data_IF_469886329582
#
_entry.id   IF_469886329582
#
_cell.length_a   1.000
_cell.length_b   1.000
_cell.length_c   1.000
_cell.angle_alpha   90.00
_cell.angle_beta   90.00
_cell.angle_gamma   90.00
#
_symmetry.space_group_name_H-M   'P 1'
#
loop_
_entity.id
_entity.type
_entity.pdbx_description
1 polymer ?
#
# COMPACT_ATOMS: atom_id res chain seq x y z
N UNK A 1 -27.53 25.86 -59.05
CA UNK A 1 -26.87 26.29 -57.41
C UNK A 1 -27.07 25.92 -56.22
N UNK A 2 -28.12 25.28 -56.12
CA UNK A 2 -28.87 24.84 -54.69
C UNK A 2 -28.09 23.17 -54.61
N UNK A 3 -27.66 22.50 -55.23
CA UNK A 3 -27.33 21.32 -55.38
C UNK A 3 -25.04 21.79 -54.64
N UNK A 4 -25.03 22.83 -55.54
CA UNK A 4 -23.45 22.90 -55.13
C UNK A 4 -22.96 23.23 -53.59
N UNK A 5 -23.82 24.20 -53.11
CA UNK A 5 -23.87 24.75 -51.71
C UNK A 5 -23.84 23.52 -50.89
N UNK A 6 -24.46 22.39 -50.98
CA UNK A 6 -24.95 21.58 -50.00
C UNK A 6 -23.54 20.46 -49.86
N UNK A 7 -23.29 19.90 -51.29
CA UNK A 7 -22.22 19.27 -51.19
C UNK A 7 -20.71 19.76 -50.32
N UNK A 8 -20.82 20.78 -50.58
CA UNK A 8 -19.23 21.71 -49.63
C UNK A 8 -19.48 22.13 -48.49
N UNK A 9 -20.87 22.16 -47.88
CA UNK A 9 -21.25 22.07 -46.61
C UNK A 9 -20.72 20.82 -45.85
N UNK A 10 -21.33 19.65 -46.43
CA UNK A 10 -21.39 18.42 -45.98
C UNK A 10 -19.85 17.68 -45.90
N UNK A 11 -18.80 18.38 -47.48
CA UNK A 11 -17.37 17.64 -47.06
C UNK A 11 -16.92 18.76 -46.01
N UNK A 12 -16.98 19.97 -45.79
CA UNK A 12 -16.45 20.94 -44.88
C UNK A 12 -16.50 21.08 -43.06
N UNK A 13 -17.98 19.70 -43.10
CA UNK A 13 -18.64 19.30 -41.78
C UNK A 13 -17.64 17.93 -41.34
N UNK A 14 -17.26 16.83 -42.09
CA UNK A 14 -16.93 15.58 -42.66
C UNK A 14 -15.23 16.08 -42.35
N UNK A 15 -14.26 17.08 -42.62
CA UNK A 15 -13.11 17.30 -42.80
C UNK A 15 -12.48 17.86 -41.26
N UNK A 16 -14.12 18.91 -40.80
CA UNK A 16 -13.72 19.94 -39.56
C UNK A 16 -13.48 18.40 -38.45
N UNK A 17 -14.78 16.96 -38.42
CA UNK A 17 -14.87 16.18 -37.55
C UNK A 17 -13.81 14.93 -37.64
N UNK A 18 -12.91 14.77 -38.62
CA UNK A 18 -12.20 13.72 -38.55
C UNK A 18 -10.41 14.61 -38.28
N UNK A 19 -10.40 15.93 -38.67
CA UNK A 19 -9.37 16.78 -37.89
C UNK A 19 -9.18 16.69 -36.11
N UNK A 20 -10.88 16.95 -36.15
CA UNK A 20 -10.84 16.86 -34.29
C UNK A 20 -10.66 15.48 -33.42
N UNK A 21 -11.16 14.38 -34.40
CA UNK A 21 -10.57 13.18 -33.97
C UNK A 21 -9.16 12.99 -34.19
N UNK A 22 -8.63 13.10 -35.22
CA UNK A 22 -6.78 12.91 -35.18
C UNK A 22 -6.63 13.92 -33.99
N UNK A 23 -6.64 15.09 -34.41
CA UNK A 23 -6.21 15.73 -32.81
C UNK A 23 -6.18 14.85 -31.86
N UNK A 24 -7.71 14.68 -31.58
CA UNK A 24 -7.79 13.97 -29.92
C UNK A 24 -6.91 12.79 -29.70
N UNK A 25 -7.02 12.07 -30.64
CA UNK A 25 -6.16 10.74 -30.57
C UNK A 25 -4.99 11.05 -31.08
N UNK A 26 -4.41 11.99 -31.67
CA UNK A 26 -2.68 12.32 -30.87
C UNK A 26 -3.07 12.80 -29.71
N UNK A 27 -3.51 13.55 -28.80
CA UNK A 27 -2.85 14.28 -27.96
C UNK A 27 -3.42 12.97 -26.76
N UNK A 28 -4.32 11.97 -26.85
CA UNK A 28 -4.50 11.02 -26.03
C UNK A 28 -3.39 10.45 -26.09
N UNK A 29 -2.77 9.48 -27.33
CA UNK A 29 -1.69 8.55 -27.55
C UNK A 29 -0.27 9.62 -26.92
N UNK A 30 -0.34 10.66 -26.96
CA UNK A 30 1.23 12.00 -26.22
C UNK A 30 1.10 11.38 -25.26
N UNK A 31 0.02 11.60 -24.66
CA UNK A 31 -0.21 11.74 -22.83
C UNK A 31 0.13 10.30 -22.48
N UNK A 32 -0.51 9.00 -23.22
CA UNK A 32 -0.50 7.73 -22.72
C UNK A 32 1.52 7.78 -23.04
N UNK A 33 1.94 7.65 -23.62
CA UNK A 33 3.23 7.81 -23.91
C UNK A 33 4.62 8.32 -23.04
N UNK A 34 3.83 9.37 -22.72
CA UNK A 34 4.44 10.53 -21.60
C UNK A 34 4.02 9.49 -20.32
N UNK A 35 3.12 9.48 -19.86
CA UNK A 35 2.87 8.55 -18.63
C UNK A 35 3.59 7.22 -18.56
N UNK A 36 3.44 6.57 -19.74
CA UNK A 36 4.07 5.21 -19.59
C UNK A 36 5.53 5.30 -18.94
N UNK A 37 6.40 6.54 -19.65
CA UNK A 37 7.96 7.21 -18.96
C UNK A 37 7.87 7.46 -17.98
N UNK A 38 7.30 7.76 -17.49
CA UNK A 38 7.14 8.07 -15.94
C UNK A 38 6.48 7.10 -14.59
N UNK A 39 5.99 6.03 -15.67
CA UNK A 39 5.41 5.11 -14.80
C UNK A 39 7.41 4.59 -14.58
N UNK A 40 8.00 4.32 -15.55
CA UNK A 40 9.25 3.79 -14.95
C UNK A 40 10.04 4.26 -14.20
N UNK A 41 10.12 6.21 -14.62
CA UNK A 41 11.15 6.85 -13.47
C UNK A 41 10.34 6.72 -12.04
N UNK A 42 9.31 6.84 -11.43
CA UNK A 42 8.71 6.65 -10.67
C UNK A 42 9.03 5.51 -9.63
N UNK A 43 8.94 3.92 -10.28
CA UNK A 43 9.05 2.76 -9.85
C UNK A 43 10.70 2.57 -9.42
N UNK A 44 11.54 2.83 -10.69
CA UNK A 44 13.04 3.14 -10.39
C UNK A 44 13.19 4.34 -8.96
N UNK A 45 12.94 5.68 -8.90
CA UNK A 45 12.87 6.12 -7.86
C UNK A 45 12.27 5.72 -6.58
N UNK A 46 11.10 5.42 -6.40
CA UNK A 46 10.66 4.62 -5.28
C UNK A 46 11.04 3.19 -4.83
N UNK A 47 11.85 2.52 -5.84
CA UNK A 47 12.28 1.41 -5.28
C UNK A 47 13.91 1.66 -4.88
N UNK A 48 14.57 2.62 -5.34
CA UNK A 48 15.74 2.94 -4.88
C UNK A 48 15.69 3.67 -3.56
N UNK A 49 14.82 3.94 -2.92
CA UNK A 49 14.22 4.06 -1.39
C UNK A 49 14.74 2.86 -0.56
N UNK A 50 13.96 1.53 -1.29
CA UNK A 50 14.28 0.62 -0.28
C UNK A 50 15.62 -0.18 -1.09
N UNK A 51 16.44 0.49 -2.03
CA UNK A 51 17.21 -0.30 -2.32
C UNK A 51 18.80 0.17 -1.66
N UNK A 52 18.75 1.48 -1.54
CA UNK A 52 19.92 2.37 -1.31
C UNK A 52 19.58 2.58 0.09
N UNK A 53 18.86 3.11 0.31
CA UNK A 53 18.90 3.86 1.72
C UNK A 53 18.46 2.25 2.69
N UNK A 54 18.39 1.21 2.74
CA UNK A 54 18.36 0.42 3.39
C UNK A 54 19.44 -0.60 3.27
N UNK A 55 20.78 0.24 3.08
CA UNK A 55 22.11 0.23 3.17
C UNK A 55 22.61 0.86 4.11
N UNK A 56 21.86 1.71 4.59
CA UNK A 56 22.64 2.13 5.42
C UNK A 56 22.97 1.75 7.15
N UNK A 57 22.43 0.66 7.21
CA UNK A 57 21.99 -0.49 8.66
C UNK A 57 22.27 -2.07 7.56
N UNK A 58 22.72 -2.90 8.85
CA UNK A 58 23.10 -3.97 8.54
C UNK A 58 21.72 -4.92 8.33
N UNK A 59 20.81 -4.17 8.78
CA UNK A 59 19.38 -5.62 8.15
C UNK A 59 19.20 -5.53 6.72
N UNK A 60 19.53 -4.36 5.81
CA UNK A 60 19.22 -4.26 4.54
C UNK A 60 17.35 -3.89 4.30
N UNK A 61 16.90 -3.91 5.59
CA UNK A 61 15.12 -3.42 5.44
C UNK A 61 15.41 -1.75 5.61
N UNK A 62 13.96 -1.41 5.46
CA UNK A 62 13.68 -0.26 5.32
C UNK A 62 13.84 0.65 6.67
N UNK A 63 14.43 1.50 6.37
CA UNK A 63 14.42 2.68 7.37
C UNK A 63 12.74 3.59 7.18
N UNK A 64 12.48 3.86 8.71
CA UNK A 64 11.27 4.00 9.12
C UNK A 64 11.17 5.32 8.43
N UNK A 65 11.87 6.42 7.84
CA UNK A 65 11.91 7.38 7.61
C UNK A 65 13.16 8.11 6.96
N UNK A 66 13.53 8.58 5.58
CA UNK A 66 14.48 9.48 5.64
C UNK A 66 14.12 11.15 5.55
N UNK A 67 14.88 11.61 6.02
CA UNK A 67 15.10 13.23 6.30
C UNK A 67 16.07 13.70 5.00
N UNK A 68 15.81 14.58 4.23
CA UNK A 68 17.04 14.87 3.13
C UNK A 68 17.72 15.82 3.76
N UNK A 69 17.62 16.50 4.65
CA UNK A 69 18.38 17.60 5.41
C UNK A 69 19.77 16.64 6.18
N UNK A 70 19.39 15.10 6.33
CA UNK A 70 19.91 14.06 7.29
C UNK A 70 20.13 14.86 8.93
N UNK A 71 19.17 15.65 9.62
CA UNK A 71 18.88 15.90 10.56
C UNK A 71 17.80 14.94 11.03
N UNK A 72 18.00 14.32 11.94
CA UNK A 72 17.13 13.42 12.55
C UNK A 72 17.35 13.83 14.32
N UNK A 73 16.53 13.99 14.71
CA UNK A 73 16.00 14.68 16.12
C UNK A 73 15.88 13.99 17.62
N UNK A 74 15.22 12.76 17.15
CA UNK A 74 14.76 11.69 17.59
C UNK A 74 15.96 10.98 17.40
N UNK A 75 17.18 11.04 17.25
CA UNK A 75 17.69 10.02 17.35
C UNK A 75 17.34 8.72 16.52
N UNK A 76 16.45 8.74 15.76
CA UNK A 76 16.11 7.79 14.80
C UNK A 76 16.44 7.21 13.71
N UNK A 77 17.91 7.99 12.87
CA UNK A 77 18.45 7.66 11.65
C UNK A 77 18.61 5.95 11.39
N UNK A 78 18.64 5.20 12.07
CA UNK A 78 18.83 3.62 12.43
C UNK A 78 17.58 3.08 12.36
N UNK A 79 16.52 3.42 13.04
CA UNK A 79 15.59 2.83 13.24
C UNK A 79 14.75 2.60 11.69
N UNK A 80 14.58 1.00 11.64
CA UNK A 80 13.96 0.19 10.88
C UNK A 80 12.18 0.32 11.07
N UNK A 81 11.29 0.13 10.05
CA UNK A 81 9.73 -0.11 10.40
C UNK A 81 9.88 -1.49 9.38
N UNK A 82 9.26 -2.71 10.71
CA UNK A 82 8.28 -3.79 10.26
C UNK A 82 7.88 -3.71 9.13
N UNK A 83 6.62 -3.67 8.66
CA UNK A 83 5.99 -3.48 7.95
C UNK A 83 6.04 -2.85 6.88
N UNK A 84 6.68 -1.54 6.79
CA UNK A 84 7.20 -1.03 5.31
C UNK A 84 7.86 -1.53 5.02
N UNK A 85 9.43 -2.29 5.77
CA UNK A 85 9.89 -3.40 4.84
C UNK A 85 9.53 -4.48 4.13
N UNK A 86 8.19 -4.95 4.83
CA UNK A 86 7.44 -5.88 3.86
C UNK A 86 6.96 -5.14 2.76
N UNK A 87 6.70 -4.02 2.79
CA UNK A 87 6.16 -3.48 1.40
C UNK A 87 7.61 -3.34 0.07
N UNK A 88 8.15 -3.06 1.00
CA UNK A 88 9.88 -3.10 0.48
C UNK A 88 10.73 -4.45 -0.32
N UNK A 89 10.44 -4.99 0.63
CA UNK A 89 10.30 -6.47 -0.42
C UNK A 89 9.58 -7.11 -1.42
N UNK A 90 8.21 -6.51 -1.24
CA UNK A 90 7.93 -6.49 -2.89
C UNK A 90 8.37 -5.62 -3.82
N UNK A 91 8.33 -4.10 -3.27
CA UNK A 91 9.14 -3.11 -4.53
C UNK A 91 10.05 -4.16 -4.67
N UNK A 92 11.27 -4.53 -4.01
CA UNK A 92 12.07 -5.36 -4.30
C UNK A 92 12.39 -5.78 -5.66
N UNK A 93 11.12 -6.94 -5.55
CA UNK A 93 10.83 -7.78 -6.48
C UNK A 93 10.36 -7.37 -8.07
N UNK A 94 9.45 -6.33 -7.74
CA UNK A 94 9.15 -5.48 -8.73
C UNK A 94 10.47 -4.91 -9.75
N UNK A 95 11.59 -4.62 -9.21
CA UNK A 95 12.93 -4.09 -9.25
C UNK A 95 13.74 -5.20 -10.13
N UNK A 96 13.21 -6.14 -9.87
CA UNK A 96 14.18 -7.65 -10.11
C UNK A 96 13.60 -7.78 -11.35
N UNK A 97 12.23 -7.78 -11.44
CA UNK A 97 11.18 -7.90 -12.35
C UNK A 97 11.69 -6.95 -13.83
N UNK A 98 11.47 -5.86 -13.11
CA UNK A 98 12.21 -4.57 -14.28
C UNK A 98 13.63 -4.61 -14.95
N UNK A 99 14.34 -5.42 -14.16
CA UNK A 99 15.78 -5.23 -14.32
C UNK A 99 16.31 -3.94 -13.97
N UNK A 100 15.54 -3.39 -13.05
CA UNK A 100 16.31 -2.22 -12.46
C UNK A 100 17.44 -2.59 -10.89
N UNK A 101 17.01 -3.77 -10.46
CA UNK A 101 18.16 -4.28 -9.95
C UNK A 101 18.82 -5.97 -10.70
N UNK A 102 19.69 -5.98 -10.72
CA UNK A 102 20.34 -7.43 -10.84
C UNK A 102 20.11 -8.55 -9.58
N UNK A 103 19.37 -9.86 -10.67
CA UNK A 103 18.72 -10.83 -10.05
C UNK A 103 19.41 -11.78 -9.03
N UNK A 104 20.85 -11.55 -9.13
CA UNK A 104 22.10 -12.51 -7.76
C UNK A 104 22.06 -11.18 -6.69
N UNK A 105 22.26 -9.82 -7.11
CA UNK A 105 21.95 -8.82 -5.72
C UNK A 105 20.99 -9.04 -5.08
N UNK A 106 19.64 -8.54 -5.60
CA UNK A 106 18.33 -8.97 -5.18
C UNK A 106 18.85 -10.39 -4.34
N UNK A 107 18.61 -11.98 -4.87
CA UNK A 107 19.18 -12.80 -3.78
C UNK A 107 19.64 -12.43 -2.47
N UNK A 108 20.93 -12.04 -2.76
CA UNK A 108 21.94 -11.22 -1.78
C UNK A 108 21.39 -10.47 -0.57
N UNK A 109 20.56 -9.49 -1.39
CA UNK A 109 19.36 -8.73 -0.31
C UNK A 109 18.83 -9.42 0.44
N UNK A 110 17.56 -10.83 0.29
CA UNK A 110 17.04 -11.29 0.91
C UNK A 110 17.61 -12.11 1.52
N UNK A 111 18.61 -12.63 1.13
CA UNK A 111 19.40 -13.65 2.64
C UNK A 111 19.54 -12.85 3.59
N UNK A 112 20.53 -11.49 3.42
CA UNK A 112 20.34 -10.49 4.32
C UNK A 112 19.37 -10.16 5.13
N UNK A 113 18.30 -9.85 4.68
CA UNK A 113 17.48 -9.77 5.60
C UNK A 113 16.69 -10.58 6.33
N UNK A 114 16.32 -11.70 5.82
CA UNK A 114 16.06 -12.79 6.12
C UNK A 114 17.30 -13.15 7.43
N UNK A 115 18.38 -13.66 7.04
CA UNK A 115 19.71 -13.84 8.44
C UNK A 115 19.09 -12.58 9.25
N UNK A 116 18.66 -11.59 9.49
CA UNK A 116 18.71 -10.33 10.17
C UNK A 116 17.82 -10.77 11.00
N UNK A 117 16.51 -10.85 10.23
CA UNK A 117 14.89 -11.17 10.71
C UNK A 117 14.97 -12.23 11.79
N UNK A 118 15.76 -13.85 11.48
CA UNK A 118 16.11 -14.75 12.29
C UNK A 118 16.59 -14.36 13.73
N UNK A 119 17.65 -13.38 13.63
CA UNK A 119 18.34 -12.52 15.07
C UNK A 119 17.76 -11.90 15.71
N UNK A 120 16.36 -11.13 14.83
CA UNK A 120 16.05 -9.74 15.85
C UNK A 120 14.91 -10.04 17.06
N UNK A 121 14.60 -9.03 17.42
CA UNK A 121 13.86 -9.71 18.78
C UNK A 121 12.34 -10.33 18.22
N UNK A 122 11.61 -11.09 18.75
CA UNK A 122 10.13 -11.36 18.25
C UNK A 122 9.98 -11.81 19.52
N UNK A 123 8.40 -11.73 19.77
CA UNK A 123 7.59 -11.78 20.67
C UNK A 123 6.46 -12.89 20.14
N UNK A 124 6.25 -13.93 20.94
CA UNK A 124 5.30 -15.06 20.33
C UNK A 124 5.38 -14.81 18.73
N UNK A 125 6.49 -14.90 18.02
CA UNK A 125 6.97 -14.70 16.85
C UNK A 125 6.42 -13.93 16.00
N UNK A 126 6.09 -12.83 16.49
CA UNK A 126 5.65 -11.33 15.70
C UNK A 126 7.00 -10.47 16.28
N UNK A 127 7.31 -9.38 15.12
CA UNK A 127 8.14 -8.88 15.42
C UNK A 127 7.88 -7.12 15.76
N UNK A 128 8.48 -6.55 16.08
CA UNK A 128 7.95 -5.09 17.23
C UNK A 128 7.46 -4.49 15.89
N UNK A 129 7.28 -2.73 16.22
CA UNK A 129 6.58 -1.98 15.42
C UNK A 129 7.92 -1.67 14.62
N UNK A 130 9.06 -1.02 15.39
CA UNK A 130 10.07 -0.62 14.65
C UNK A 130 10.94 -1.63 15.46
N UNK A 131 12.69 -1.12 15.10
CA UNK A 131 13.92 -2.28 15.23
C UNK A 131 15.06 -1.33 15.01
N UNK A 132 16.02 -1.16 15.76
CA UNK A 132 17.05 -0.82 15.36
C UNK A 132 17.81 -1.56 14.24
N UNK A 133 18.06 -0.90 13.29
CA UNK A 133 18.20 -2.08 12.16
C UNK A 133 20.30 -2.21 11.81
N UNK A 134 20.77 -2.28 12.97
CA UNK A 134 22.15 -2.71 13.19
C UNK A 134 22.23 -3.99 14.30
N UNK A 135 21.28 -4.18 15.17
CA UNK A 135 21.09 -4.85 16.50
C UNK A 135 19.46 -5.47 16.17
N UNK A 136 18.54 -5.42 15.49
CA UNK A 136 17.38 -6.27 15.94
C UNK A 136 16.96 -6.20 16.84
N UNK A 137 17.33 -4.96 17.69
CA UNK A 137 16.51 -5.06 18.96
C UNK A 137 15.43 -3.70 18.79
N UNK A 138 14.20 -4.13 19.95
CA UNK A 138 13.08 -3.19 19.96
C UNK A 138 13.34 -2.29 19.77
N UNK A 139 12.87 -1.39 19.20
CA UNK A 139 12.75 0.20 19.68
C UNK A 139 11.28 0.83 19.42
N UNK A 140 10.92 1.33 20.84
CA UNK A 140 9.84 1.06 21.41
C UNK A 140 8.52 2.38 20.51
N UNK A 141 7.68 2.15 19.50
CA UNK A 141 7.26 3.28 19.12
C UNK A 141 5.79 4.24 19.77
N UNK A 142 5.76 3.64 21.28
CA UNK A 142 5.07 4.21 22.01
C UNK A 142 5.57 3.73 23.66
N UNK A 143 4.78 4.25 24.61
CA UNK A 143 5.68 3.77 25.96
C UNK A 143 4.85 2.55 26.27
N UNK A 144 3.90 2.22 25.54
CA UNK A 144 3.26 0.54 25.55
C UNK A 144 3.48 -0.21 24.82
N UNK A 145 4.09 0.37 23.65
CA UNK A 145 4.20 -0.84 22.25
C UNK A 145 5.91 -0.55 22.12
N UNK A 146 6.10 -1.52 22.88
CA UNK A 146 7.87 -2.26 23.15
C UNK A 146 8.06 -3.59 22.63
N UNK A 147 7.06 -3.84 22.25
CA UNK A 147 6.82 -5.66 22.02
C UNK A 147 6.60 -5.89 20.77
N UNK A 148 5.63 -7.31 20.39
CA UNK A 148 5.55 -7.55 19.20
C UNK A 148 3.87 -6.83 18.90
N UNK A 149 4.03 -6.29 17.52
CA UNK A 149 3.27 -5.72 16.38
C UNK A 149 2.72 -6.93 15.73
N UNK A 150 1.50 -7.33 15.49
CA UNK A 150 0.54 -8.47 14.62
C UNK A 150 0.32 -7.93 13.08
N UNK A 151 0.61 -6.47 13.22
CA UNK A 151 -0.38 -5.91 12.17
C UNK A 151 0.70 -5.61 11.22
N UNK A 152 2.07 -4.79 11.56
CA UNK A 152 3.35 -4.61 11.20
C UNK A 152 4.09 -6.18 10.93
N UNK A 153 3.61 -7.01 11.89
CA UNK A 153 4.66 -8.57 11.24
C UNK A 153 3.73 -9.00 9.98
N UNK A 154 2.04 -8.57 9.79
CA UNK A 154 1.82 -9.21 8.96
C UNK A 154 1.41 -8.22 7.26
N UNK A 155 2.03 -7.74 7.47
CA UNK A 155 2.88 -6.47 6.16
C UNK A 155 4.13 -6.83 5.83
N UNK A 156 4.96 -7.47 7.12
CA UNK A 156 6.05 -8.18 6.61
C UNK A 156 6.00 -9.45 6.01
N UNK A 157 5.31 -10.59 6.41
CA UNK A 157 5.06 -11.29 6.02
C UNK A 157 4.18 -11.90 4.95
N UNK A 158 3.48 -10.46 4.52
CA UNK A 158 2.95 -10.23 3.14
C UNK A 158 4.11 -10.33 2.25
N UNK A 159 4.87 -9.58 2.15
CA UNK A 159 6.07 -8.96 1.49
C UNK A 159 7.01 -10.34 1.60
N UNK A 160 7.21 -11.10 2.71
CA UNK A 160 8.50 -12.76 2.71
C UNK A 160 7.64 -13.69 2.02
N UNK A 161 6.20 -13.53 1.94
CA UNK A 161 5.69 -14.55 1.18
C UNK A 161 5.84 -14.80 -0.49
N UNK A 162 5.72 -12.79 -0.83
CA UNK A 162 5.65 -12.95 -1.91
C UNK A 162 7.25 -13.50 -2.83
N UNK A 163 8.06 -12.44 -1.88
CA UNK A 163 9.33 -13.32 -2.23
C UNK A 163 9.71 -14.84 -2.55
N UNK A 164 9.16 -15.17 -1.22
CA UNK A 164 9.25 -16.99 -1.15
C UNK A 164 8.77 -17.43 -2.77
N UNK A 165 7.15 -16.82 -3.03
CA UNK A 165 7.10 -17.23 -4.46
C UNK A 165 7.13 -17.05 -5.59
N UNK A 166 8.03 -16.07 -5.66
CA UNK A 166 9.46 -15.57 -6.60
C UNK A 166 10.52 -16.37 -7.09
N UNK A 167 10.70 -17.08 -5.49
CA UNK A 167 12.20 -17.83 -5.62
C UNK A 167 11.67 -19.58 -5.44
N UNK A 168 10.27 -19.34 -5.62
CA UNK A 168 9.60 -21.24 -5.21
C UNK A 168 10.42 -21.79 -6.89
N UNK A 169 10.39 -20.76 -7.92
CA UNK A 169 10.20 -21.49 -9.36
C UNK A 169 11.70 -21.30 -9.77
N UNK A 170 12.74 -21.09 -8.57
CA UNK A 170 14.12 -20.71 -9.24
C UNK A 170 14.94 -22.64 -8.37
N UNK A 171 15.78 -22.91 -9.28
CA UNK A 171 16.21 -24.46 -8.73
C UNK A 171 17.41 -24.15 -7.97
N UNK A 172 18.14 -23.25 -7.77
CA UNK A 172 19.40 -23.20 -7.41
C UNK A 172 19.25 -23.33 -5.99
N UNK A 173 20.06 -23.68 -5.17
CA UNK A 173 20.19 -24.20 -3.55
C UNK A 173 20.26 -23.00 -2.81
N UNK A 174 21.03 -21.84 -3.20
CA UNK A 174 20.95 -20.79 -2.25
C UNK A 174 18.96 -20.18 -2.65
N UNK A 175 18.41 -20.16 -3.82
CA UNK A 175 17.22 -19.74 -3.69
C UNK A 175 16.19 -20.92 -2.97
N UNK A 176 16.57 -22.30 -2.96
CA UNK A 176 15.61 -22.84 -2.17
C UNK A 176 15.65 -22.80 -0.69
N UNK A 177 17.09 -22.65 0.02
CA UNK A 177 17.62 -22.35 1.30
C UNK A 177 16.48 -21.38 1.70
N UNK A 178 16.43 -19.85 0.99
CA UNK A 178 16.04 -18.86 1.21
C UNK A 178 14.39 -19.31 1.40
N UNK A 179 14.15 -19.81 0.51
CA UNK A 179 12.04 -20.36 0.69
C UNK A 179 12.02 -21.08 1.84
N UNK A 180 13.15 -21.95 2.24
CA UNK A 180 12.32 -22.79 3.30
C UNK A 180 12.83 -21.54 4.52
N UNK A 181 14.06 -20.78 4.65
CA UNK A 181 13.91 -20.11 6.28
C UNK A 181 12.35 -19.07 5.93
N UNK A 182 12.31 -18.83 4.79
CA UNK A 182 11.19 -17.76 5.33
C UNK A 182 9.97 -18.54 6.05
N UNK A 183 9.41 -20.05 5.36
CA UNK A 183 8.89 -20.66 5.30
C UNK A 183 8.56 -21.30 7.32
N UNK A 184 9.96 -21.28 7.36
CA UNK A 184 10.22 -21.12 9.70
C UNK A 184 9.99 -20.20 10.18
N UNK A 185 10.33 -18.67 9.32
CA UNK A 185 9.98 -17.66 9.87
C UNK A 185 8.24 -17.62 9.89
N UNK A 186 7.78 -18.01 8.84
CA UNK A 186 5.97 -17.97 9.12
C UNK A 186 5.83 -19.03 9.89
N UNK A 187 6.04 -20.03 10.11
CA UNK A 187 5.49 -21.52 10.94
C UNK A 187 5.69 -20.32 12.61
N UNK A 188 6.78 -19.86 12.62
CA UNK A 188 7.16 -19.63 14.07
C UNK A 188 6.14 -18.24 14.59
N UNK A 189 5.42 -17.51 13.63
CA UNK A 189 4.05 -16.66 14.08
C UNK A 189 3.68 -17.39 15.35
N UNK A 190 2.41 -16.80 16.31
CA UNK A 190 1.71 -17.72 17.13
C UNK A 190 0.66 -16.57 16.78
N UNK A 191 -0.14 -16.49 15.73
CA UNK A 191 -1.13 -16.22 15.34
C UNK A 191 -2.25 -16.04 16.24
N UNK A 192 -2.58 -17.40 16.39
CA UNK A 192 -3.41 -17.45 17.40
C UNK A 192 -3.37 -16.91 19.02
N UNK A 193 -2.65 -16.85 19.57
CA UNK A 193 -1.51 -16.39 20.52
C UNK A 193 -2.07 -15.01 20.67
N UNK A 194 -2.66 -14.34 19.95
CA UNK A 194 -3.05 -12.62 19.75
C UNK A 194 -4.58 -12.15 19.46
N UNK A 195 -4.95 -13.63 19.89
CA UNK A 195 -6.48 -13.73 20.22
C UNK A 195 -6.93 -13.54 21.72
N UNK A 196 -5.60 -13.77 23.01
CA UNK A 196 -6.12 -13.85 24.05
C UNK A 196 -7.36 -14.89 24.08
N UNK A 197 -7.30 -15.93 23.37
CA UNK A 197 -8.40 -16.43 23.74
C UNK A 197 -9.84 -16.22 23.59
N UNK A 198 -9.95 -15.01 22.57
CA UNK A 198 -11.29 -14.58 22.78
C UNK A 198 -11.74 -14.64 20.69
N UNK A 199 -12.38 -13.98 20.14
CA UNK A 199 -13.20 -14.08 18.95
C UNK A 199 -12.47 -12.82 17.86
N UNK A 200 -11.65 -12.15 18.21
CA UNK A 200 -10.72 -10.90 17.88
C UNK A 200 -9.09 -11.05 18.00
N UNK A 201 -8.59 -10.51 16.99
CA UNK A 201 -7.28 -10.52 16.95
C UNK A 201 -6.77 -9.10 17.45
N UNK A 202 -5.65 -9.29 18.39
CA UNK A 202 -5.07 -7.94 19.12
C UNK A 202 -4.11 -7.55 18.05
N UNK A 203 -3.96 -6.13 17.96
CA UNK A 203 -2.34 -5.17 17.58
C UNK A 203 -1.34 -5.65 18.30
N UNK A 204 -1.45 -5.64 19.61
CA UNK A 204 -0.20 -5.35 19.76
C UNK A 204 -0.03 -6.19 21.40
N UNK A 205 1.45 -6.79 22.10
CA UNK A 205 1.65 -7.42 23.38
C UNK A 205 3.04 -6.75 23.53
N UNK A 206 3.03 -6.42 24.68
CA UNK A 206 4.40 -6.09 25.27
C UNK A 206 5.22 -6.85 26.30
N UNK A 207 6.19 -7.44 26.23
CA UNK A 207 6.89 -8.10 27.26
C UNK A 207 6.98 -7.51 28.64
N UNK A 208 7.05 -6.03 29.16
CA UNK A 208 6.60 -5.61 30.01
C UNK A 208 5.40 -4.89 30.74
N UNK A 209 4.43 -4.63 29.71
CA UNK A 209 3.13 -4.20 30.17
C UNK A 209 2.21 -5.51 29.82
N UNK A 210 2.22 -6.64 29.29
CA UNK A 210 1.26 -7.43 28.79
C UNK A 210 0.04 -6.79 27.68
N UNK A 211 -0.76 -6.90 27.91
CA UNK A 211 -1.94 -6.56 27.01
C UNK A 211 -2.49 -5.14 27.16
N UNK A 212 -1.88 -3.82 28.08
CA UNK A 212 -2.36 -3.11 28.37
C UNK A 212 -2.64 -1.79 27.38
N UNK A 213 -2.25 -2.16 26.04
CA UNK A 213 -3.00 -1.41 25.41
C UNK A 213 -4.40 -1.66 24.63
N UNK A 214 -4.14 -3.34 25.10
CA UNK A 214 -5.68 -4.01 24.68
C UNK A 214 -6.60 -3.63 23.33
N UNK A 215 -5.71 -3.30 22.44
CA UNK A 215 -6.63 -2.84 20.95
C UNK A 215 -6.73 -3.77 20.07
N UNK A 216 -8.22 -4.17 20.21
CA UNK A 216 -8.86 -5.45 19.66
C UNK A 216 -9.05 -4.37 17.75
N UNK A 217 -8.63 -5.81 16.91
CA UNK A 217 -8.53 -5.07 15.05
C UNK A 217 -9.97 -5.53 14.95
N UNK A 218 -11.02 -4.65 14.53
CA UNK A 218 -12.20 -4.70 13.81
C UNK A 218 -12.94 -3.87 13.18
N UNK A 219 -13.34 -4.22 12.04
CA UNK A 219 -13.99 -2.97 11.18
C UNK A 219 -12.87 -3.00 10.06
N UNK A 220 -13.57 -2.69 8.46
CA UNK A 220 -12.45 -2.24 7.72
C UNK A 220 -11.52 -0.83 7.86
N UNK A 221 -10.32 -1.67 7.53
CA UNK A 221 -9.09 -1.03 7.52
C UNK A 221 -7.80 -1.44 6.75
N UNK A 222 -6.81 -1.08 7.24
CA UNK A 222 -5.84 -1.69 6.83
C UNK A 222 -5.30 -3.05 6.85
N UNK A 223 -5.86 -3.71 7.92
CA UNK A 223 -5.57 -5.22 8.73
C UNK A 223 -6.21 -6.27 7.72
N UNK A 224 -6.64 -6.33 6.92
CA UNK A 224 -7.14 -7.05 6.44
C UNK A 224 -6.34 -8.84 6.58
N UNK A 225 -5.23 -8.12 5.92
CA UNK A 225 -4.11 -9.26 5.76
C UNK A 225 -3.90 -9.94 7.00
N UNK A 226 -3.75 -8.95 7.91
CA UNK A 226 -3.76 -9.90 9.16
C UNK A 226 -4.74 -11.30 9.65
N UNK A 227 -5.79 -10.87 9.17
CA UNK A 227 -6.71 -11.83 9.31
C UNK A 227 -6.73 -13.32 9.04
N UNK A 228 -6.21 -13.08 7.49
CA UNK A 228 -6.09 -13.31 6.09
C UNK A 228 -4.85 -14.44 6.62
N UNK A 229 -3.91 -13.69 7.02
CA UNK A 229 -2.41 -14.74 7.33
C UNK A 229 -2.76 -15.79 8.45
N UNK A 230 -3.33 -15.04 9.40
CA UNK A 230 -3.62 -15.56 10.75
C UNK A 230 -4.06 -17.11 10.03
N UNK A 231 -5.17 -16.81 9.40
CA UNK A 231 -6.28 -17.80 9.08
C UNK A 231 -5.43 -19.10 7.70
N UNK A 232 -4.50 -18.62 8.19
CA UNK A 232 -3.81 -18.96 6.43
C UNK A 232 -2.14 -19.74 7.54
N UNK A 233 -2.04 -19.50 8.60
CA UNK A 233 -1.20 -19.86 9.32
C UNK A 233 -0.65 -21.40 9.16
N UNK A 234 0.15 -22.44 9.25
CA UNK A 234 0.11 -24.09 8.97
C UNK A 234 0.13 -24.15 10.86
N UNK A 235 0.71 -22.95 11.45
CA UNK A 235 0.82 -23.86 12.79
C UNK A 235 -0.23 -23.52 13.88
N UNK A 236 -0.10 -22.15 13.68
CA UNK A 236 -1.30 -21.47 14.49
C UNK A 236 -2.24 -20.62 14.18
N UNK A 237 -3.64 -21.36 13.18
CA UNK A 237 -4.40 -20.95 12.89
C UNK A 237 -5.35 -20.67 13.26
N UNK A 238 -5.76 -19.29 13.21
CA UNK A 238 -7.64 -18.83 13.77
C UNK A 238 -8.52 -19.44 13.07
N UNK A 239 -9.84 -19.42 13.94
CA UNK A 239 -10.65 -19.55 13.54
C UNK A 239 -11.71 -19.24 12.23
N UNK A 240 -12.72 -19.61 11.63
CA UNK A 240 -13.78 -18.05 10.78
C UNK A 240 -14.38 -17.61 11.53
N UNK A 241 -14.59 -17.93 13.14
CA UNK A 241 -15.39 -17.31 13.65
C UNK A 241 -14.99 -15.56 14.56
N UNK A 242 -13.21 -15.85 14.06
CA UNK A 242 -12.41 -14.71 14.65
C UNK A 242 -12.08 -13.87 13.84
N UNK A 243 -12.64 -13.86 12.31
CA UNK A 243 -12.59 -13.17 11.32
C UNK A 243 -14.12 -12.73 11.47
N UNK A 244 -15.24 -13.60 11.22
CA UNK A 244 -16.66 -12.89 11.21
C UNK A 244 -17.17 -12.29 12.58
N UNK A 245 -16.16 -12.53 13.60
CA UNK A 245 -17.03 -11.36 15.23
C UNK A 245 -15.96 -10.46 15.17
N UNK A 246 -14.79 -10.62 15.18
CA UNK A 246 -13.62 -9.58 15.01
C UNK A 246 -13.94 -8.70 14.27
N UNK A 247 -13.07 -8.97 12.79
CA UNK A 247 -13.06 -8.11 11.60
C UNK A 247 -14.66 -7.72 10.99
N UNK A 248 -15.16 -8.74 11.07
CA UNK A 248 -16.73 -8.07 10.32
C UNK A 248 -17.73 -7.61 11.36
N UNK A 249 -17.29 -7.52 12.44
CA UNK A 249 -18.01 -7.35 13.95
C UNK A 249 -19.60 -7.96 13.86
N UNK A 250 -19.69 -9.12 13.36
CA UNK A 250 -20.84 -9.94 13.54
C UNK A 250 -21.63 -9.77 12.18
N UNK A 251 -21.44 -9.05 11.01
CA UNK A 251 -21.91 -8.46 10.10
C UNK A 251 -22.30 -7.02 9.67
N UNK A 252 -22.25 -6.59 10.74
CA UNK A 252 -22.28 -4.83 10.58
C UNK A 252 -21.28 -3.90 10.30
N UNK A 253 -20.18 -4.68 9.14
CA UNK A 253 -19.14 -4.41 8.54
C UNK A 253 -20.12 -4.04 7.10
N UNK A 254 -21.07 -4.79 6.53
CA UNK A 254 -21.91 -4.29 5.67
C UNK A 254 -22.21 -2.87 5.71
N UNK A 255 -22.40 -2.10 4.20
CA UNK A 255 -23.31 -1.03 4.70
C UNK A 255 -23.83 -0.87 3.17
N UNK A 256 -24.95 0.36 3.02
CA UNK A 256 -26.21 0.70 2.31
C UNK A 256 -25.68 2.33 1.85
N UNK A 257 -24.54 2.98 2.75
CA UNK A 257 -24.18 4.76 2.70
C UNK A 257 -23.44 4.80 1.53
N UNK A 258 -23.62 5.69 0.66
CA UNK A 258 -23.53 6.47 -0.38
C UNK A 258 -22.78 8.24 0.25
N UNK A 259 -21.46 8.07 -0.84
CA UNK A 259 -20.89 9.56 -0.76
C UNK A 259 -20.64 10.08 -2.21
N UNK A 260 -20.99 11.48 -2.42
CA UNK A 260 -20.95 12.14 -3.95
C UNK A 260 -21.64 10.57 -4.87
N UNK A 261 -23.26 9.97 -4.74
CA UNK A 261 -23.90 9.04 -5.45
C UNK A 261 -22.86 7.76 -5.21
N UNK A 262 -21.84 6.95 -4.69
CA UNK A 262 -20.89 6.21 -4.99
C UNK A 262 -20.96 5.23 -3.42
N UNK A 263 -21.52 4.15 -3.64
CA UNK A 263 -21.19 3.47 -2.28
C UNK A 263 -20.40 3.15 -1.56
N UNK A 264 -20.59 3.13 -0.33
CA UNK A 264 -19.35 2.71 0.48
C UNK A 264 -18.99 1.44 0.71
N UNK A 265 -19.85 0.18 0.12
CA UNK A 265 -19.72 -0.99 0.66
C UNK A 265 -19.78 -1.25 2.00
N UNK A 266 -18.88 -0.51 2.58
CA UNK A 266 -18.56 -1.20 4.09
C UNK A 266 -18.69 0.23 4.99
N UNK A 267 -19.21 -0.20 6.14
CA UNK A 267 -19.21 0.87 7.53
C UNK A 267 -17.33 1.15 7.34
N UNK A 268 -17.30 2.34 7.53
CA UNK A 268 -15.98 2.94 8.20
C UNK A 268 -15.65 3.61 9.83
N UNK A 269 -16.35 2.50 10.80
CA UNK A 269 -16.63 2.41 11.82
C UNK A 269 -16.31 3.90 13.06
N UNK A 270 -14.84 3.53 12.37
CA UNK A 270 -14.13 4.34 13.01
C UNK A 270 -14.06 6.10 12.84
N UNK A 271 -14.83 6.57 12.24
CA UNK A 271 -14.66 7.71 11.68
C UNK A 271 -16.19 8.20 11.04
N UNK A 272 -17.17 8.24 11.85
CA UNK A 272 -18.49 8.58 12.46
C UNK A 272 -19.16 10.20 11.34
N UNK A 273 -17.96 10.79 11.68
CA UNK A 273 -17.98 12.27 11.05
C UNK A 273 -18.19 12.17 9.34
N UNK A 274 -17.35 11.40 9.12
CA UNK A 274 -16.67 11.22 7.65
C UNK A 274 -17.12 10.70 6.60
N UNK A 275 -17.53 9.23 7.40
CA UNK A 275 -18.27 7.95 6.93
C UNK A 275 -17.46 7.70 5.76
N UNK A 276 -15.87 7.65 5.67
CA UNK A 276 -14.67 7.35 4.81
C UNK A 276 -13.83 7.22 5.39
N UNK A 277 -12.54 6.32 5.39
CA UNK A 277 -10.82 6.30 6.07
C UNK A 277 -10.10 6.66 4.88
N UNK A 278 -8.97 6.85 5.60
CA UNK A 278 -7.44 7.33 4.90
C UNK A 278 -7.60 6.70 3.15
N UNK A 279 -7.20 6.84 2.39
CA UNK A 279 -6.69 5.80 1.22
C UNK A 279 -5.49 4.65 1.72
N UNK A 280 -4.47 4.83 2.38
CA UNK A 280 -3.94 3.54 2.77
C UNK A 280 -4.65 2.21 2.86
N UNK A 281 -5.92 2.46 3.65
CA UNK A 281 -6.86 1.38 4.24
C UNK A 281 -7.25 0.00 2.73
N UNK A 282 -7.31 0.98 1.80
CA UNK A 282 -7.77 0.63 -0.18
C UNK A 282 -6.10 -0.16 -0.24
N UNK A 283 -4.63 0.40 0.16
CA UNK A 283 -3.51 -0.44 -0.36
C UNK A 283 -2.93 -1.27 0.34
N UNK A 284 -3.02 -1.21 1.52
CA UNK A 284 -1.82 -2.08 2.60
C UNK A 284 -2.23 -3.69 2.45
N UNK A 285 -3.55 -4.10 2.82
CA UNK A 285 -3.86 -5.24 2.90
C UNK A 285 -3.83 -5.73 1.20
N UNK A 286 -4.14 -5.05 0.27
CA UNK A 286 -4.53 -5.09 -1.40
C UNK A 286 -2.74 -5.23 -2.06
N UNK A 287 -1.99 -4.75 -0.97
CA UNK A 287 -0.51 -4.48 -1.86
C UNK A 287 0.00 -6.51 -2.16
N UNK A 288 -0.88 -7.07 -1.58
CA UNK A 288 -0.39 -9.01 -2.23
C UNK A 288 -1.81 -9.40 -2.07
N UNK A 289 -3.23 -8.81 -1.82
CA UNK A 289 -4.16 -9.74 -2.08
C UNK A 289 -5.01 -8.68 -3.19
N UNK A 290 -5.24 -9.36 -4.51
CA UNK A 290 -5.76 -8.77 -5.11
C UNK A 290 -7.45 -8.68 -5.08
N UNK A 291 -7.95 -7.20 -5.01
CA UNK A 291 -9.12 -7.12 -4.65
C UNK A 291 -10.13 -7.46 -6.14
N UNK A 292 -9.77 -7.38 -6.80
CA UNK A 292 -10.53 -7.54 -8.10
C UNK A 292 -10.96 -9.22 -7.84
N UNK A 293 -10.12 -10.10 -7.53
CA UNK A 293 -10.50 -11.74 -7.46
C UNK A 293 -10.96 -11.78 -6.42
N UNK A 294 -11.10 -11.20 -5.08
CA UNK A 294 -12.02 -11.33 -4.15
C UNK A 294 -13.56 -10.58 -3.75
N UNK A 295 -14.26 -11.44 -2.96
CA UNK A 295 -15.47 -11.38 -2.52
C UNK A 295 -15.43 -11.85 -1.29
N UNK A 296 -16.42 -11.61 -0.53
CA UNK A 296 -17.21 -12.69 0.75
C UNK A 296 -18.68 -12.20 0.77
N UNK A 297 -19.31 -12.65 1.97
CA UNK A 297 -20.74 -12.05 2.43
C UNK A 297 -20.68 -10.78 2.63
N UNK A 298 -19.58 -9.80 2.83
CA UNK A 298 -19.65 -8.81 3.32
C UNK A 298 -19.87 -7.60 2.16
N UNK A 299 -18.46 -8.08 1.05
CA UNK A 299 -18.15 -7.24 0.04
C UNK A 299 -17.41 -7.87 -1.26
N UNK A 300 -17.59 -6.77 -2.39
CA UNK A 300 -16.75 -6.98 -3.33
C UNK A 300 -15.71 -6.25 -3.13
N UNK A 301 -14.56 -6.92 -2.75
CA UNK A 301 -13.33 -6.25 -2.39
C UNK A 301 -12.73 -5.36 -3.82
N UNK A 302 -13.10 -5.78 -5.37
CA UNK A 302 -12.62 -4.49 -5.80
C UNK A 302 -13.48 -3.61 -6.08
N UNK A 303 -14.69 -3.83 -5.87
CA UNK A 303 -15.99 -2.36 -5.92
C UNK A 303 -15.32 -1.80 -4.61
N UNK A 304 -15.20 -2.30 -3.39
CA UNK A 304 -15.25 -1.63 -2.24
C UNK A 304 -13.73 -0.13 -2.41
N UNK A 305 -12.42 -1.10 -3.06
CA UNK A 305 -10.96 -0.11 -2.93
C UNK A 305 -11.35 0.39 -4.54
N UNK A 306 -12.07 0.40 -4.96
CA UNK A 306 -12.34 0.91 -6.27
C UNK A 306 -13.28 2.56 -6.15
N UNK A 307 -14.21 2.37 -4.95
CA UNK A 307 -15.18 3.31 -4.50
C UNK A 307 -14.53 4.32 -3.49
N UNK A 308 -13.51 3.06 -2.74
CA UNK A 308 -13.03 4.37 -1.64
C UNK A 308 -12.15 5.41 -2.59
N UNK A 309 -11.41 4.88 -3.54
CA UNK A 309 -10.44 5.55 -4.53
C UNK A 309 -11.30 7.04 -5.02
N UNK A 310 -12.65 6.29 -5.44
CA UNK A 310 -13.61 7.04 -6.31
C UNK A 310 -13.88 8.41 -5.08
N UNK A 311 -13.90 8.25 -4.25
CA UNK A 311 -14.87 9.00 -3.09
C UNK A 311 -14.06 9.90 -2.82
N UNK A 312 -12.64 9.72 -2.69
CA UNK A 312 -11.93 10.52 -2.54
C UNK A 312 -11.33 11.61 -3.61
N UNK A 313 -11.34 11.81 -4.88
CA UNK A 313 -11.14 12.21 -6.02
C UNK A 313 -12.67 13.06 -5.94
N UNK A 314 -13.78 12.02 -5.61
CA UNK A 314 -14.47 13.18 -6.02
C UNK A 314 -14.42 14.03 -5.07
N UNK A 315 -14.16 14.36 -4.00
CA UNK A 315 -14.19 15.23 -2.49
C UNK A 315 -13.00 16.37 -2.97
N UNK A 316 -12.04 15.43 -3.82
CA UNK A 316 -10.77 16.59 -4.19
C UNK A 316 -11.38 17.37 -5.34
N UNK A 317 -12.19 16.87 -6.42
CA UNK A 317 -12.58 18.02 -7.32
C UNK A 317 -14.07 18.62 -6.84
N UNK A 318 -15.00 18.41 -5.57
CA UNK A 318 -15.54 19.07 -4.81
C UNK A 318 -15.39 19.91 -4.04
N UNK A 319 -14.18 19.80 -3.80
CA UNK A 319 -13.35 20.85 -2.63
C UNK A 319 -14.05 21.60 -1.89
N UNK A 320 -14.75 21.06 -0.79
CA UNK A 320 -15.82 21.81 0.16
C UNK A 320 -15.10 22.43 0.78
N UNK A 321 -13.77 22.74 0.84
CA UNK A 321 -12.73 23.56 1.94
C UNK A 321 -12.76 24.35 1.22
N UNK A 322 -12.35 24.77 0.21
CA UNK A 322 -11.66 25.38 -1.33
C UNK A 322 -10.54 25.30 -1.10
N UNK A 323 -9.63 24.40 -0.78
CA UNK A 323 -8.12 24.21 -0.37
C UNK A 323 -7.47 24.24 -2.45
N UNK A 324 -6.18 25.27 -2.43
CA UNK A 324 -5.44 25.45 -3.33
C UNK A 324 -5.18 24.16 -3.75
N UNK A 325 -5.14 23.91 -5.00
CA UNK A 325 -4.59 22.79 -5.84
C UNK A 325 -5.22 21.37 -6.00
N UNK A 326 -6.43 21.20 -5.05
CA UNK A 326 -6.94 20.61 -5.40
C UNK A 326 -8.03 20.02 -6.54
N UNK A 327 -8.00 18.89 -7.04
CA UNK A 327 -8.96 18.91 -8.35
C UNK A 327 -8.47 17.43 -8.66
N UNK A 328 -8.74 17.57 -10.01
CA UNK A 328 -9.15 15.77 -10.82
C UNK A 328 -7.46 15.57 -11.04
N UNK A 329 -6.74 16.26 -11.01
CA UNK A 329 -4.92 16.13 -11.32
C UNK A 329 -4.29 16.28 -10.30
N UNK A 330 -4.67 16.36 -9.00
CA UNK A 330 -4.27 17.03 -7.63
C UNK A 330 -4.88 16.50 -6.68
N UNK A 331 -4.68 15.33 -6.14
CA UNK A 331 -5.28 14.60 -5.43
C UNK A 331 -4.89 13.76 -4.26
N UNK A 332 -5.84 13.40 -3.15
CA UNK A 332 -5.17 11.98 -2.18
C UNK A 332 -4.72 12.73 -0.85
N UNK A 333 -5.59 11.82 0.33
CA UNK A 333 -6.14 11.79 1.38
C UNK A 333 -4.98 10.58 2.40
N UNK A 334 -4.44 10.55 3.03
CA UNK A 334 -3.65 9.20 3.78
C UNK A 334 -3.22 9.75 4.21
N UNK A 335 -2.73 9.08 5.94
CA UNK A 335 -1.53 8.88 6.89
C UNK A 335 -0.58 9.81 6.26
N UNK A 336 -0.23 10.72 6.99
CA UNK A 336 0.96 11.61 6.15
C UNK A 336 1.30 12.68 7.16
N UNK A 337 2.45 13.50 7.22
CA UNK A 337 2.52 14.14 7.98
C UNK A 337 1.78 16.09 7.56
N UNK A 338 1.82 16.96 8.12
CA UNK A 338 1.22 18.16 7.87
C UNK A 338 1.98 19.15 8.63
N UNK A 339 1.26 20.34 8.53
CA UNK A 339 1.80 21.47 9.57
C UNK A 339 1.64 21.24 11.08
N UNK A 340 0.82 20.67 11.39
CA UNK A 340 0.59 19.94 12.91
C UNK A 340 0.79 18.96 13.41
N UNK A 341 1.69 18.37 12.61
CA UNK A 341 2.34 16.88 12.63
C UNK A 341 1.34 15.60 12.03
N UNK A 342 2.01 14.45 12.06
CA UNK A 342 1.23 13.34 11.69
C UNK A 342 0.02 12.78 12.02
N UNK A 343 -0.68 12.76 11.03
CA UNK A 343 -2.18 12.40 11.07
C UNK A 343 -2.69 11.63 10.29
N UNK A 344 -4.21 10.97 9.91
CA UNK A 344 -4.83 10.14 9.07
C UNK A 344 -5.62 11.33 8.64
N UNK A 345 -4.87 11.70 7.30
CA UNK A 345 -5.80 12.55 6.85
C UNK A 345 -7.45 11.97 5.85
N UNK A 346 -8.14 12.69 5.94
CA UNK A 346 -9.36 12.03 5.26
C UNK A 346 -10.26 13.26 5.18
N UNK A 347 -11.42 13.22 4.11
CA UNK A 347 -12.92 14.19 3.64
C UNK A 347 -12.88 14.63 5.37
N UNK A 348 -12.94 13.69 6.11
CA UNK A 348 -13.72 14.72 7.82
C UNK A 348 -12.62 15.40 8.31
N UNK A 349 -11.53 14.92 8.31
CA UNK A 349 -10.21 15.06 8.63
C UNK A 349 -9.47 15.89 7.63
N UNK A 350 -9.33 16.75 7.21
CA UNK A 350 -8.70 17.80 5.94
C UNK A 350 -8.04 18.67 6.72
N UNK A 351 -6.89 18.83 6.45
CA UNK A 351 -5.97 20.06 6.85
C UNK A 351 -5.30 21.03 5.13
N UNK A 352 -5.74 20.42 4.24
CA UNK A 352 -5.27 21.07 3.11
C UNK A 352 -4.62 20.32 2.34
N UNK A 353 -3.50 19.32 2.78
CA UNK A 353 -2.52 18.34 2.72
C UNK A 353 -2.90 17.58 1.73
N UNK A 354 -2.45 17.18 0.78
CA UNK A 354 -2.19 16.02 -0.30
C UNK A 354 -0.95 15.24 0.03
N UNK A 355 -0.94 13.92 -0.31
CA UNK A 355 0.17 13.22 0.24
C UNK A 355 0.16 12.12 -1.19
N UNK A 356 1.20 12.28 -1.84
CA UNK A 356 1.29 11.63 -3.58
C UNK A 356 0.84 10.35 -3.48
N UNK A 357 1.34 9.41 -2.43
CA UNK A 357 1.18 7.85 -2.87
C UNK A 357 -0.29 7.70 -2.48
N UNK A 358 -1.14 8.48 -1.66
CA UNK A 358 -2.52 8.02 -1.67
C UNK A 358 -3.52 7.85 -3.27
N UNK A 359 -3.00 9.39 -4.07
CA UNK A 359 -3.29 9.00 -5.59
C UNK A 359 -1.89 7.73 -6.50
N UNK A 360 -1.56 7.59 -6.18
CA UNK A 360 -0.56 7.01 -7.05
C UNK A 360 -0.32 5.60 -6.69
N UNK A 361 -0.98 5.25 -5.46
CA UNK A 361 -1.16 3.87 -5.09
C UNK A 361 -2.33 3.29 -5.53
N UNK A 362 -3.49 4.11 -6.28
CA UNK A 362 -4.30 3.92 -6.54
C UNK A 362 -4.81 3.22 -7.99
N UNK A 363 -3.29 3.87 -9.00
CA UNK A 363 -3.19 3.15 -10.20
C UNK A 363 -3.93 2.48 -10.38
N UNK A 364 -4.25 1.12 -9.71
CA UNK A 364 -5.10 0.07 -10.24
C UNK A 364 -6.62 0.11 -10.25
N UNK A 365 -7.04 0.99 -9.22
CA UNK A 365 -8.50 1.51 -9.16
C UNK A 365 -8.54 2.65 -10.04
N UNK A 366 -7.89 3.47 -10.44
CA UNK A 366 -8.48 4.63 -10.81
C UNK A 366 -7.01 5.46 -11.62
N UNK A 367 -6.92 4.19 -12.66
CA UNK A 367 -5.67 4.53 -13.60
C UNK A 367 -5.23 5.65 -14.54
N UNK A 368 -6.39 6.48 -14.60
CA UNK A 368 -6.56 8.27 -15.70
C UNK A 368 -6.58 9.36 -14.64
N UNK A 369 -6.82 8.82 -13.42
CA UNK A 369 -6.63 10.15 -12.60
C UNK A 369 -5.45 9.63 -11.99
N UNK A 370 -4.86 8.34 -11.52
CA UNK A 370 -3.13 8.59 -10.88
C UNK A 370 -2.33 9.20 -11.72
N UNK A 371 -2.46 8.41 -13.30
CA UNK A 371 -1.64 8.91 -14.23
C UNK A 371 -1.72 10.55 -14.64
N UNK A 372 -3.00 11.13 -14.84
CA UNK A 372 -2.77 12.58 -14.63
C UNK A 372 -2.09 13.37 -13.70
N UNK A 373 -2.10 12.67 -12.09
CA UNK A 373 -1.56 13.61 -11.38
C UNK A 373 -0.01 13.54 -11.21
N UNK A 374 0.08 12.12 -11.64
CA UNK A 374 2.13 11.49 -11.81
C UNK A 374 2.49 13.10 -13.11
N UNK A 375 1.77 12.44 -13.95
CA UNK A 375 2.41 13.58 -15.11
C UNK A 375 2.85 14.90 -14.60
N UNK A 376 1.72 15.68 -13.75
CA UNK A 376 0.78 16.81 -13.37
C UNK A 376 2.40 16.74 -12.56
N UNK A 377 2.65 15.98 -11.19
CA UNK A 377 3.89 16.41 -10.71
C UNK A 377 4.93 16.11 -11.50
N UNK A 378 5.54 15.53 -12.37
CA UNK A 378 6.77 15.48 -13.36
C UNK A 378 6.79 16.69 -13.93
N UNK A 379 5.72 17.43 -14.59
CA UNK A 379 5.83 18.59 -15.61
C UNK A 379 5.68 19.89 -14.49
N UNK A 380 4.79 19.49 -13.95
CA UNK A 380 4.49 20.59 -13.42
C UNK A 380 4.58 21.23 -12.10
N UNK A 381 5.37 20.53 -11.22
CA UNK A 381 5.58 20.44 -9.51
C UNK A 381 6.51 19.78 -9.55
N UNK A 382 7.67 20.35 -9.78
CA UNK A 382 9.35 19.22 -9.73
C UNK A 382 10.05 19.46 -8.71
N UNK A 383 9.89 20.87 -7.85
CA UNK A 383 9.96 21.06 -6.67
C UNK A 383 9.59 19.90 -5.34
N UNK A 384 8.56 19.34 -5.70
CA UNK A 384 8.27 18.21 -5.08
C UNK A 384 8.61 16.56 -5.06
N UNK A 385 9.62 16.60 -5.85
CA UNK A 385 10.05 14.94 -6.37
C UNK A 385 11.49 15.46 -6.01
N UNK A 386 12.17 14.22 -5.45
CA UNK A 386 13.09 14.51 -4.56
C UNK A 386 14.34 13.13 -5.26
N UNK A 387 15.07 12.55 -4.63
CA UNK A 387 15.98 11.31 -5.16
C UNK A 387 14.93 10.06 -4.68
N UNK A 388 14.12 9.86 -4.09
CA UNK A 388 12.66 9.08 -4.34
C UNK A 388 11.62 8.89 -4.32
N UNK A 389 11.48 9.87 -5.56
CA UNK A 389 10.01 10.16 -6.30
C UNK A 389 9.51 11.29 -5.18
N UNK A 390 8.46 11.39 -5.21
CA UNK A 390 7.86 12.62 -5.00
C UNK A 390 7.77 12.90 -3.01
N UNK A 391 8.01 13.84 -2.30
CA UNK A 391 8.16 13.71 -1.25
C UNK A 391 6.80 13.54 -0.23
N UNK A 392 6.79 13.04 1.00
CA UNK A 392 5.45 12.28 1.81
C UNK A 392 4.38 13.04 1.60
N UNK A 393 4.16 14.69 1.72
CA UNK A 393 3.23 15.43 1.91
C UNK A 393 3.60 16.71 1.40
N UNK A 394 2.92 17.84 0.79
CA UNK A 394 2.87 19.18 1.02
C UNK A 394 1.47 19.87 0.89
N UNK A 395 1.34 21.10 0.87
CA UNK A 395 0.28 21.64 1.15
C UNK A 395 0.36 23.07 0.32
N UNK A 396 -0.33 23.36 -0.89
CA UNK A 396 -0.16 24.47 -2.12
C UNK A 396 -1.15 25.57 -1.06
N UNK A 397 -1.87 24.89 -0.02
CA UNK A 397 -2.96 26.19 0.91
C UNK A 397 -1.41 27.42 1.45
N UNK A 398 -1.18 26.68 2.22
CA UNK A 398 -0.18 26.61 3.14
C UNK A 398 1.22 27.33 2.90
N UNK A 399 1.77 27.00 1.71
CA UNK A 399 2.88 26.74 0.92
C UNK A 399 3.99 26.14 1.69
N UNK A 400 3.78 24.93 1.98
CA UNK A 400 4.33 23.89 2.85
C UNK A 400 4.96 22.68 2.06
N UNK A 401 5.66 22.22 2.33
CA UNK A 401 6.49 21.07 1.91
C UNK A 401 7.68 20.52 2.45
N UNK A 402 7.49 19.09 2.96
CA UNK A 402 8.24 18.36 3.83
C UNK A 402 8.97 17.07 3.38
N UNK A 403 10.38 18.14 2.94
CA UNK A 403 11.32 16.96 2.47
C UNK A 403 11.72 15.59 2.86
N UNK A 404 10.74 14.88 3.51
CA UNK A 404 11.00 13.59 3.77
C UNK A 404 10.13 12.45 3.16
N UNK A 405 10.58 11.40 3.40
CA UNK A 405 10.29 10.17 2.86
C UNK A 405 9.95 9.03 4.28
N UNK A 406 8.32 8.14 4.18
CA UNK A 406 8.21 7.21 5.12
C UNK A 406 8.26 5.68 4.17
N UNK A 407 8.88 4.99 4.92
CA UNK A 407 8.33 3.64 3.93
C UNK A 407 7.54 3.00 3.86
N UNK A 408 6.07 3.21 4.71
CA UNK A 408 4.67 3.11 4.91
C UNK A 408 4.45 3.60 3.48
N UNK A 409 4.54 5.16 2.95
CA UNK A 409 3.93 5.80 1.75
C UNK A 409 4.74 5.88 0.54
N UNK A 410 6.15 5.00 0.60
CA UNK A 410 6.80 4.59 -0.40
C UNK A 410 6.43 3.47 -1.28
N UNK A 411 6.26 2.30 -0.18
CA UNK A 411 6.32 1.30 -0.54
C UNK A 411 4.84 0.98 -1.51
N UNK A 412 3.18 1.59 -1.38
CA UNK A 412 2.53 0.94 -1.02
C UNK A 412 2.81 1.92 -3.31
N UNK A 413 3.43 2.85 -3.83
CA UNK A 413 3.78 3.12 -5.00
C UNK A 413 4.11 2.48 -6.29
N UNK A 414 5.49 1.91 -6.23
CA UNK A 414 6.04 1.11 -6.71
C UNK A 414 5.54 -0.27 -7.18
N UNK A 415 4.74 -1.12 -5.96
CA UNK A 415 3.86 -2.58 -6.00
C UNK A 415 2.68 -1.42 -5.99
N UNK A 416 1.77 -0.85 -6.45
CA UNK A 416 0.74 -0.77 -7.10
C UNK A 416 0.86 -0.37 -8.19
N UNK A 417 1.79 0.28 -8.93
CA UNK A 417 2.53 0.59 -10.21
C UNK A 417 2.40 -1.28 -10.48
N UNK A 418 3.37 -1.73 -10.15
CA UNK A 418 3.39 -2.82 -10.90
C UNK A 418 2.51 -3.67 -10.92
N UNK A 419 1.24 -4.05 -9.60
CA UNK A 419 0.34 -4.81 -9.79
C UNK A 419 -0.61 -4.33 -10.97
N UNK A 420 -0.44 -2.47 -11.33
CA UNK A 420 -1.01 -1.85 -12.54
C UNK A 420 -0.73 -2.67 -13.50
N UNK A 421 0.37 -2.94 -13.95
CA UNK A 421 0.99 -2.82 -15.19
C UNK A 421 1.07 -4.51 -15.15
N UNK A 422 1.20 -5.42 -14.62
CA UNK A 422 1.15 -6.80 -15.02
C UNK A 422 0.66 -7.69 -14.35
N UNK A 423 0.41 -6.69 -12.62
CA UNK A 423 -0.11 -7.96 -11.86
C UNK A 423 0.53 -8.98 -11.11
N UNK A 424 2.06 -8.93 -11.36
CA UNK A 424 3.07 -9.42 -10.78
C UNK A 424 2.91 -9.85 -9.25
N UNK A 425 2.34 -8.97 -8.30
CA UNK A 425 3.05 -9.18 -7.08
C UNK A 425 1.54 -9.55 -6.55
N UNK A 426 0.33 -9.24 -6.93
CA UNK A 426 -1.04 -10.41 -7.05
C UNK A 426 -0.73 -11.74 -7.23
N UNK A 427 -0.45 -11.55 -8.39
CA UNK A 427 -0.15 -13.30 -8.64
C UNK A 427 0.60 -14.13 -8.33
N UNK A 428 1.87 -13.66 -7.63
CA UNK A 428 3.03 -14.15 -6.67
C UNK A 428 2.51 -14.56 -4.98
N UNK A 429 1.84 -13.30 -4.60
CA UNK A 429 1.06 -13.79 -3.48
C UNK A 429 0.10 -14.46 -3.65
N UNK A 430 -1.00 -14.56 -4.23
CA UNK A 430 -2.03 -15.12 -4.08
C UNK A 430 -1.76 -16.76 -4.70
N UNK A 431 -0.95 -16.88 -5.21
CA UNK A 431 -0.30 -18.32 -6.06
C UNK A 431 0.08 -19.05 -4.20
N UNK A 432 0.40 -18.31 -3.36
CA UNK A 432 0.55 -19.33 -2.02
C UNK A 432 -0.57 -20.11 -1.77
N UNK A 433 -0.36 -21.55 -1.58
CA UNK A 433 -1.56 -22.59 -1.29
C UNK A 433 -1.99 -22.23 0.09
N UNK A 434 -1.49 -22.23 0.87
CA UNK A 434 -1.48 -21.86 2.49
C UNK A 434 -2.77 -20.51 2.56
N UNK A 435 -2.19 -19.36 1.72
CA UNK A 435 -3.00 -18.34 1.40
C UNK A 435 -4.39 -18.58 0.69
N UNK A 436 -4.34 -19.46 0.54
CA UNK A 436 -5.52 -19.52 -0.82
C UNK A 436 -6.54 -20.43 0.15
N UNK A 437 -5.51 -21.12 1.24
CA UNK A 437 -6.87 -22.38 2.22
C UNK A 437 -7.16 -21.37 3.04
N UNK A 438 -6.29 -20.48 4.06
CA UNK A 438 -6.95 -19.14 4.77
C UNK A 438 -7.49 -18.34 3.85
N UNK A 439 -8.09 -18.23 2.82
CA UNK A 439 -9.18 -17.06 2.16
C UNK A 439 -10.54 -18.21 2.08
N UNK A 440 -10.13 -19.30 1.85
CA UNK A 440 -11.58 -20.37 1.71
C UNK A 440 -12.12 -20.62 3.09
N UNK A 441 -10.80 -20.99 4.13
CA UNK A 441 -11.61 -20.69 5.79
C UNK A 441 -12.41 -19.43 6.13
N UNK A 442 -11.43 -18.65 6.03
CA UNK A 442 -12.75 -17.29 6.01
C UNK A 442 -13.70 -16.97 4.90
N UNK A 443 -14.14 -18.04 4.08
CA UNK A 443 -15.56 -17.66 3.39
C UNK A 443 -14.84 -16.78 2.22
N UNK A 444 -13.99 -16.29 2.42
CA UNK A 444 -13.76 -15.75 0.56
C UNK A 444 -14.09 -16.41 -0.44
N UNK A 445 -14.71 -15.95 -1.52
CA UNK A 445 -14.57 -16.47 -3.09
C UNK A 445 -13.52 -15.69 -3.59
N UNK A 446 -13.05 -16.59 -3.90
CA UNK A 446 -11.71 -16.51 -4.99
C UNK A 446 -11.97 -16.17 -6.69
N UNK A 447 -12.05 -15.52 -7.46
CA UNK A 447 -12.94 -15.27 -8.18
C UNK A 447 -11.74 -16.31 -9.87
N UNK A 448 -11.78 -16.77 -10.46
CA UNK A 448 -10.84 -17.37 -11.64
C UNK A 448 -11.16 -16.12 -12.92
N UNK A 449 -10.02 -16.20 -13.92
CA UNK A 449 -9.92 -15.16 -14.70
C UNK A 449 -11.28 -15.75 -15.58
#
# INVERSE_FOLDING_TARGET
MKYIVNILLITFTIVVFTACESKTQNQKQTQDSKADAYLDTIQLQTINYFWKEADKTLSGLAPERVHMDNIYPQNDANVITTGGSGFGLMALIAGIDRGFIEKEAGLKRFERIVSFLEKADRFHGAWPHWMDGNTGKVVPFSKNDDGGDLVETSFLMQGLLTVQAYYKKHDSARAQDLVSRIQTLWEEVEWSWYTQGKEVLYWHWSPTNGWKMNFAVGGYNECLIMYVLAASSPTYPISAEVYHKGWARNGTLSSDAELYGIPTVVDYYQHNDAKIGPLFWAHYSYLGLNPFKLSDRYADYGQLTTNHAKIHLAYAIDNPKNFKGYGEDMWGLTSSYSMKGYAGHRPGNDLGVIAPTAALSSMPYLPMNSQKMLVNLYENHKDLIGAYGPYDAFSFQEDWMLPRYLAIDQGPIPVMIENYRSGLLWELFMSNTEVQQGLRRLGFTIKEK
#
